data_IF_180751880195
#
_entry.id   IF_180751880195
#
_cell.length_a   1.000
_cell.length_b   1.000
_cell.length_c   1.000
_cell.angle_alpha   90.00
_cell.angle_beta   90.00
_cell.angle_gamma   90.00
#
_symmetry.space_group_name_H-M   'P 1'
#
loop_
_entity.id
_entity.type
_entity.pdbx_description
1 polymer ?
#
# COMPACT_ATOMS: atom_id res chain seq x y z
N UNK A 1 7.14 -21.62 0.21
CA UNK A 1 6.06 -20.63 1.41
C UNK A 1 6.43 -18.98 1.49
N UNK A 2 7.18 -19.03 0.80
CA UNK A 2 8.22 -17.66 1.16
C UNK A 2 8.00 -17.14 -0.25
N UNK A 3 8.27 -18.05 -1.67
CA UNK A 3 7.97 -17.62 -2.24
C UNK A 3 6.75 -17.05 -3.26
N UNK A 4 5.89 -18.41 -2.88
CA UNK A 4 4.76 -18.23 -2.66
C UNK A 4 3.80 -16.50 -2.71
N UNK A 5 4.18 -16.52 -1.22
CA UNK A 5 3.64 -14.92 -0.86
C UNK A 5 4.24 -14.01 -1.79
N UNK A 6 5.53 -13.63 -1.85
CA UNK A 6 5.98 -13.07 -2.92
C UNK A 6 5.39 -12.60 -4.49
N UNK A 7 5.00 -14.20 -4.52
CA UNK A 7 4.17 -14.13 -6.15
C UNK A 7 2.77 -13.72 -5.99
N UNK A 8 2.38 -14.23 -4.99
CA UNK A 8 0.57 -13.45 -4.94
C UNK A 8 1.09 -12.27 -4.26
N UNK A 9 1.81 -11.22 -3.48
CA UNK A 9 1.82 -9.78 -3.58
C UNK A 9 2.31 -9.02 -4.84
N UNK A 10 3.17 -9.79 -5.53
CA UNK A 10 3.79 -9.13 -6.94
C UNK A 10 2.42 -9.27 -7.98
N UNK A 11 2.00 -10.11 -7.52
CA UNK A 11 0.25 -10.28 -8.30
C UNK A 11 -0.74 -9.10 -8.07
N UNK A 12 -1.32 -8.92 -6.89
CA UNK A 12 -1.40 -7.87 -6.23
C UNK A 12 -1.71 -6.37 -6.94
N UNK A 13 -0.10 -6.32 -7.17
CA UNK A 13 0.20 -5.26 -7.14
C UNK A 13 0.45 -4.61 -8.73
N UNK A 14 0.54 -5.76 -9.74
CA UNK A 14 0.29 -6.34 -11.01
C UNK A 14 -1.04 -5.18 -11.11
N UNK A 15 -2.77 -5.62 -10.20
CA UNK A 15 -3.71 -5.27 -9.96
C UNK A 15 -4.11 -4.22 -9.85
N UNK A 16 -3.30 -3.43 -8.76
CA UNK A 16 -2.78 -2.01 -8.55
C UNK A 16 -3.57 -2.17 -7.11
N UNK A 17 -3.37 -3.17 -6.26
CA UNK A 17 -3.64 -3.50 -4.79
C UNK A 17 -2.62 -4.01 -3.92
N UNK A 18 -2.34 -2.99 -2.94
CA UNK A 18 -1.83 -3.11 -1.95
C UNK A 18 -2.22 -3.36 -1.03
N UNK A 19 -1.82 -4.67 0.00
CA UNK A 19 -2.19 -4.87 1.17
C UNK A 19 -1.67 -4.47 2.25
N UNK A 20 -1.94 -3.60 3.39
CA UNK A 20 -1.02 -3.30 4.30
C UNK A 20 -1.57 -4.33 5.65
N UNK A 21 -0.30 -4.66 5.95
CA UNK A 21 -0.97 -6.13 6.99
C UNK A 21 -1.13 -4.95 8.62
N UNK A 22 -1.55 -5.64 9.53
CA UNK A 22 -1.89 -5.49 11.02
C UNK A 22 -0.83 -4.80 11.49
N UNK A 23 0.64 -5.20 11.63
CA UNK A 23 1.49 -4.43 12.22
C UNK A 23 2.22 -3.76 10.92
N UNK A 24 2.43 -2.08 11.32
CA UNK A 24 2.94 -1.61 10.35
C UNK A 24 4.45 -1.01 10.65
N UNK A 25 5.56 -1.34 10.20
CA UNK A 25 6.70 -0.91 11.15
C UNK A 25 6.79 0.25 9.78
N UNK A 26 8.22 0.92 10.25
CA UNK A 26 8.31 1.69 8.96
C UNK A 26 9.48 0.97 8.01
N UNK A 27 9.75 -0.20 7.88
CA UNK A 27 10.11 -0.47 6.57
C UNK A 27 9.16 -1.12 6.13
N UNK A 28 7.93 -1.50 6.69
CA UNK A 28 6.85 -1.58 5.91
C UNK A 28 5.72 -0.35 5.16
N UNK A 29 6.77 0.23 5.58
CA UNK A 29 5.78 1.63 5.16
C UNK A 29 6.63 2.54 4.54
N UNK A 30 8.02 1.78 4.06
CA UNK A 30 9.23 2.04 3.16
C UNK A 30 8.80 1.73 2.08
N UNK A 31 8.29 0.27 2.01
CA UNK A 31 7.97 -0.19 1.15
C UNK A 31 6.54 -0.20 0.35
N UNK A 32 5.80 -0.09 1.08
CA UNK A 32 4.33 0.71 0.46
C UNK A 32 4.50 2.16 -0.10
N UNK A 33 5.40 3.11 0.27
CA UNK A 33 5.21 3.88 -0.54
C UNK A 33 6.19 3.86 -1.79
N UNK A 34 7.01 2.89 -1.60
CA UNK A 34 7.88 2.64 -3.07
C UNK A 34 6.75 1.69 -4.08
N UNK A 35 6.02 1.11 -3.58
CA UNK A 35 4.74 0.43 -4.56
C UNK A 35 4.19 1.38 -4.54
N UNK A 36 3.33 2.10 -3.86
CA UNK A 36 2.49 3.55 -4.46
C UNK A 36 3.43 4.29 -5.24
N UNK A 37 4.98 4.69 -5.17
CA UNK A 37 5.33 5.67 -6.16
C UNK A 37 5.43 4.88 -7.58
N UNK A 38 5.75 4.11 -7.98
CA UNK A 38 6.04 2.54 -8.59
C UNK A 38 4.64 2.55 -9.66
N UNK A 39 3.77 1.99 -8.86
CA UNK A 39 2.21 2.37 -9.79
C UNK A 39 2.07 3.55 -10.00
N UNK A 40 2.01 4.57 -9.22
CA UNK A 40 1.32 5.62 -9.95
C UNK A 40 2.31 6.26 -10.95
N UNK A 41 3.94 5.99 -11.40
CA UNK A 41 4.83 6.15 -13.00
C UNK A 41 4.27 5.12 -13.48
N UNK A 42 3.97 4.09 -13.01
CA UNK A 42 3.50 3.25 -14.46
C UNK A 42 2.36 3.87 -15.30
N UNK A 43 0.81 4.12 -14.69
CA UNK A 43 0.02 4.67 -15.12
C UNK A 43 -0.62 6.00 -14.07
N UNK A 44 0.30 6.83 -14.37
CA UNK A 44 -0.80 8.06 -13.80
C UNK A 44 -2.11 8.39 -13.90
N UNK A 45 -2.54 8.55 -12.44
CA UNK A 45 -3.70 8.82 -12.29
C UNK A 45 -5.32 7.78 -12.33
N UNK A 46 -4.59 6.65 -12.66
CA UNK A 46 -5.56 5.35 -12.11
C UNK A 46 -5.20 5.07 -11.27
N UNK A 47 -6.64 4.83 -10.68
CA UNK A 47 -7.03 4.16 -8.94
C UNK A 47 -5.76 3.31 -8.61
N UNK A 48 -5.75 3.52 -7.04
CA UNK A 48 -4.61 2.47 -6.69
C UNK A 48 -5.85 2.01 -5.52
N UNK A 49 -6.04 0.72 -5.30
CA UNK A 49 -6.51 0.18 -4.03
C UNK A 49 -5.99 -0.09 -2.63
N UNK A 50 -6.04 0.29 -1.62
CA UNK A 50 -5.52 0.23 -0.70
C UNK A 50 -5.82 -0.75 0.55
N UNK A 51 -5.81 -1.73 0.96
CA UNK A 51 -6.49 -2.53 1.82
C UNK A 51 -6.05 -2.64 3.04
N UNK A 52 -6.87 -2.33 4.05
CA UNK A 52 -5.89 -1.82 5.28
C UNK A 52 -6.41 -2.73 6.62
N UNK A 53 -5.60 -3.65 7.17
CA UNK A 53 -6.20 -4.47 7.74
C UNK A 53 -5.38 -4.25 9.32
N UNK A 54 -5.29 -3.15 9.56
CA UNK A 54 -4.46 -2.64 10.83
C UNK A 54 -5.69 -2.05 11.73
N UNK A 55 -5.83 -2.54 13.35
CA UNK A 55 -7.03 -1.47 14.39
C UNK A 55 -6.08 -0.57 14.87
N UNK A 56 -5.05 0.61 13.81
CA UNK A 56 -4.39 1.34 14.34
C UNK A 56 -3.09 0.95 14.12
N UNK A 57 -2.01 2.01 14.00
CA UNK A 57 -0.99 1.76 13.59
C UNK A 57 0.35 2.94 14.47
N UNK A 58 0.81 2.84 13.87
CA UNK A 58 2.32 3.50 14.21
C UNK A 58 2.00 5.03 13.60
N UNK A 59 2.00 5.94 14.03
CA UNK A 59 1.51 7.58 13.72
C UNK A 59 2.90 7.56 12.86
N UNK A 60 3.64 7.71 12.90
CA UNK A 60 4.93 7.95 12.09
C UNK A 60 5.14 7.25 10.34
N UNK A 61 4.87 5.91 11.21
CA UNK A 61 4.86 5.25 9.29
C UNK A 61 3.56 5.15 8.88
N UNK A 62 2.34 5.55 9.35
CA UNK A 62 1.13 5.90 8.81
C UNK A 62 1.28 6.75 8.64
N UNK A 63 1.54 7.98 8.56
CA UNK A 63 0.97 9.55 8.28
C UNK A 63 2.98 9.35 6.80
N UNK A 64 3.84 8.66 6.47
CA UNK A 64 4.31 8.75 5.52
C UNK A 64 3.63 7.72 4.19
N UNK A 65 2.94 6.92 4.57
CA UNK A 65 1.80 6.54 3.42
C UNK A 65 0.93 7.21 2.82
N UNK A 66 0.18 8.12 4.28
CA UNK A 66 -0.39 9.14 3.98
C UNK A 66 0.10 10.30 2.89
N UNK A 67 0.86 11.08 3.36
CA UNK A 67 1.40 11.64 2.47
C UNK A 67 1.85 11.57 1.67
N UNK A 68 2.43 10.20 1.04
CA UNK A 68 2.46 9.93 -0.38
C UNK A 68 1.16 9.89 -0.95
N UNK A 69 -0.28 9.31 -0.35
CA UNK A 69 -1.28 9.58 -1.14
C UNK A 69 -1.54 10.74 -1.28
N UNK A 70 -1.21 11.99 -1.04
CA UNK A 70 -1.65 12.86 -1.26
C UNK A 70 -0.91 13.91 -2.61
N UNK A 71 0.39 13.14 -2.86
CA UNK A 71 1.67 13.60 -3.56
C UNK A 71 1.25 12.93 -4.95
N UNK A 72 1.21 11.92 -5.03
CA UNK A 72 0.94 11.19 -6.06
C UNK A 72 -0.53 11.76 -6.96
N UNK A 73 -0.35 11.25 -8.21
CA UNK A 73 -1.49 11.50 -9.19
C UNK A 73 -2.86 10.54 -9.36
N UNK A 74 -1.93 9.04 -8.65
CA UNK A 74 -3.31 8.32 -8.58
C UNK A 74 -4.18 8.43 -7.85
N UNK A 75 -5.72 8.14 -7.34
CA UNK A 75 -6.36 8.41 -6.19
C UNK A 75 -6.37 7.11 -5.76
N UNK A 76 -6.25 7.05 -4.33
CA UNK A 76 -6.18 5.75 -3.36
C UNK A 76 -7.78 5.10 -3.06
N UNK A 77 -8.01 4.34 -3.04
CA UNK A 77 -9.24 3.92 -2.83
C UNK A 77 -8.82 2.70 -1.14
N UNK A 78 -9.55 3.47 -0.35
CA UNK A 78 -9.36 2.68 1.21
C UNK A 78 -10.17 1.83 1.44
N UNK A 79 -9.98 0.82 1.71
CA UNK A 79 -10.62 -0.43 2.05
C UNK A 79 -10.51 -0.94 3.03
N UNK A 80 -11.30 -0.79 4.43
CA UNK A 80 -11.16 -1.04 5.51
C UNK A 80 -11.55 -2.82 5.97
N UNK A 81 -10.62 -3.58 6.18
CA UNK A 81 -10.96 -5.08 6.29
C UNK A 81 -10.55 -5.72 7.74
N UNK A 82 -11.27 -6.03 8.37
CA UNK A 82 -10.71 -6.89 9.30
C UNK A 82 -11.10 -6.54 10.67
N UNK A 83 -11.74 -5.51 11.36
CA UNK A 83 -11.90 -5.19 12.81
C UNK A 83 -11.93 -6.24 13.66
#
# INVERSE_FOLDING_TARGET
>A
QYTQWVDIYNRLYRERVIFLPRDIDDEIANQIVAVMLYLDSEDPGKDISLYINSPGGMVTSGLMIYDTMQHIKSDVVTICVGL
#
